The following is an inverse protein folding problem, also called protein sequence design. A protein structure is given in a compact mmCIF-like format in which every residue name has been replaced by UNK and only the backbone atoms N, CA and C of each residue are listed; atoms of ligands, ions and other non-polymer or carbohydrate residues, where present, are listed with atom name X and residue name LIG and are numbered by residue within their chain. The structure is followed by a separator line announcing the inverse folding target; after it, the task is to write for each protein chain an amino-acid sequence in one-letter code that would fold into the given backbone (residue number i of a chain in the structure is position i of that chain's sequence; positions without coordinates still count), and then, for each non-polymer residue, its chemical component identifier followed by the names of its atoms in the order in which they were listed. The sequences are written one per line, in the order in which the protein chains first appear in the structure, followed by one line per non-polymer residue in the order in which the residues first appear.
data_IF_270821741645
#
_entry.id   IF_270821741645
#
_cell.length_a   1.000
_cell.length_b   1.000
_cell.length_c   1.000
_cell.angle_alpha   90.00
_cell.angle_beta   90.00
_cell.angle_gamma   90.00
#
_symmetry.space_group_name_H-M   'P 1'
#
loop_
_entity.id
_entity.type
_entity.pdbx_description
1 polymer ?
#
# COMPACT_ATOMS: atom_id res chain seq x y z
N UNK A 1 -3.72 52.20 -60.77
CA UNK A 1 -4.16 51.06 -60.08
C UNK A 1 -2.57 50.82 -58.95
N UNK A 2 -2.49 50.45 -57.97
CA UNK A 2 -1.52 50.08 -56.93
C UNK A 2 -1.50 51.28 -55.57
N UNK A 3 -2.35 50.17 -55.30
CA UNK A 3 -1.99 48.92 -53.55
C UNK A 3 -1.78 50.04 -52.16
N UNK A 4 -2.97 50.41 -51.57
CA UNK A 4 -2.35 50.44 -49.73
C UNK A 4 -1.86 49.29 -49.56
N UNK A 5 -0.88 49.62 -48.55
CA UNK A 5 -0.51 48.33 -47.28
C UNK A 5 -1.43 48.75 -46.34
N UNK A 6 -1.98 47.37 -46.28
CA UNK A 6 -3.15 47.36 -44.82
C UNK A 6 -1.69 47.19 -43.21
N UNK A 7 -1.66 48.03 -42.60
CA UNK A 7 -1.28 47.29 -41.73
C UNK A 7 -1.89 46.40 -40.27
N UNK A 8 -1.00 45.75 -40.32
CA UNK A 8 -1.42 43.99 -39.45
C UNK A 8 -1.11 44.44 -38.10
N UNK A 9 -2.13 44.59 -37.32
CA UNK A 9 -2.07 44.68 -35.77
C UNK A 9 -1.94 43.62 -35.28
N UNK A 10 -0.66 43.14 -34.55
CA UNK A 10 -0.28 41.67 -34.65
C UNK A 10 -0.49 41.45 -33.04
N UNK A 11 -1.20 41.14 -32.74
CA UNK A 11 -1.78 40.29 -30.96
C UNK A 11 -0.55 39.11 -30.21
N UNK A 12 0.06 39.72 -29.92
CA UNK A 12 0.98 39.08 -28.75
C UNK A 12 -0.04 38.39 -27.84
N UNK A 13 -0.55 37.02 -27.98
CA UNK A 13 -1.18 36.11 -26.61
C UNK A 13 0.01 35.62 -26.09
N UNK A 14 0.35 35.90 -24.96
CA UNK A 14 1.11 35.51 -24.08
C UNK A 14 0.82 34.25 -23.35
N UNK A 15 1.11 33.29 -23.94
CA UNK A 15 0.58 31.76 -22.43
C UNK A 15 1.19 32.03 -21.76
N UNK A 16 0.75 31.87 -20.66
CA UNK A 16 0.86 31.90 -19.05
C UNK A 16 1.16 30.59 -18.67
N UNK A 17 2.18 29.82 -18.45
CA UNK A 17 2.60 28.03 -18.40
C UNK A 17 2.08 27.97 -16.77
N UNK A 18 0.72 27.95 -16.17
CA UNK A 18 0.81 27.93 -15.02
C UNK A 18 1.19 26.18 -14.46
N UNK A 19 2.04 26.48 -13.98
CA UNK A 19 2.74 25.40 -13.05
C UNK A 19 2.19 24.93 -12.14
N UNK A 20 1.14 24.08 -12.02
CA UNK A 20 0.27 23.55 -11.28
C UNK A 20 1.58 22.44 -10.23
N UNK A 21 1.52 22.39 -8.59
CA UNK A 21 2.52 21.78 -7.71
C UNK A 21 2.02 20.53 -8.20
N UNK A 22 2.59 19.32 -7.73
CA UNK A 22 2.25 17.79 -7.89
C UNK A 22 2.57 18.01 -6.44
N UNK A 23 1.25 17.64 -5.85
CA UNK A 23 2.01 16.83 -4.68
C UNK A 23 2.56 15.80 -4.28
N UNK A 24 3.75 15.58 -3.59
CA UNK A 24 4.23 14.65 -3.75
C UNK A 24 3.98 13.82 -2.27
N UNK A 25 2.88 12.69 -2.98
CA UNK A 25 2.36 12.14 -2.19
C UNK A 25 3.59 11.69 -0.92
N UNK A 26 3.94 11.88 0.47
CA UNK A 26 4.70 10.88 1.50
C UNK A 26 4.27 10.03 1.55
N UNK A 27 4.92 8.91 0.94
CA UNK A 27 4.48 7.49 1.42
C UNK A 27 4.85 7.02 2.04
N UNK A 28 4.54 7.97 3.38
CA UNK A 28 4.66 7.55 4.93
C UNK A 28 4.20 6.31 5.62
N UNK A 29 3.56 5.51 5.05
CA UNK A 29 2.66 4.56 5.58
C UNK A 29 2.25 5.01 6.58
N UNK A 30 2.07 6.24 7.15
CA UNK A 30 1.40 6.79 8.16
C UNK A 30 -0.32 7.86 7.80
N UNK A 31 -1.42 7.55 8.60
CA UNK A 31 -2.38 8.24 8.29
C UNK A 31 -3.17 8.72 9.79
N UNK A 32 -3.52 10.00 9.97
CA UNK A 32 -4.18 10.54 10.95
C UNK A 32 -5.73 10.51 11.08
N UNK A 33 -6.42 10.07 11.99
CA UNK A 33 -7.91 10.16 11.89
C UNK A 33 -8.12 11.36 12.76
N UNK A 34 -9.35 11.54 12.55
CA UNK A 34 -10.29 12.56 12.94
C UNK A 34 -10.16 13.80 14.73
N UNK A 35 -9.75 12.69 15.55
CA UNK A 35 -8.90 12.93 16.81
C UNK A 35 -7.71 12.74 17.18
N UNK A 36 -6.76 12.61 16.04
CA UNK A 36 -5.28 12.83 16.10
C UNK A 36 -5.01 11.75 16.35
N UNK A 37 -5.60 10.73 16.32
CA UNK A 37 -5.40 8.88 16.06
C UNK A 37 -4.26 9.00 15.24
N UNK A 38 -3.10 7.94 15.08
CA UNK A 38 -2.55 7.69 14.09
C UNK A 38 -2.40 6.17 13.72
N UNK A 39 -2.88 5.78 12.48
CA UNK A 39 -2.01 4.60 12.06
C UNK A 39 -1.29 4.57 11.13
N UNK A 40 -0.08 3.32 11.32
CA UNK A 40 1.04 3.45 10.53
C UNK A 40 1.12 1.45 10.32
N UNK A 41 1.73 1.52 8.85
CA UNK A 41 1.35 0.15 7.88
C UNK A 41 2.94 -0.10 7.93
N UNK A 42 3.62 -1.17 8.23
CA UNK A 42 5.03 -1.33 7.65
C UNK A 42 5.23 -0.96 6.25
N UNK A 43 4.18 -1.25 5.27
CA UNK A 43 4.76 -1.11 3.93
C UNK A 43 3.04 -0.74 2.90
N UNK A 44 3.06 0.17 2.20
CA UNK A 44 2.09 0.51 1.24
C UNK A 44 1.94 -0.42 -0.01
N UNK A 45 3.44 0.04 -0.45
CA UNK A 45 3.19 -1.03 -1.21
C UNK A 45 4.03 -2.49 -1.61
N UNK A 46 2.76 -3.52 -1.61
CA UNK A 46 3.07 -4.81 -1.51
C UNK A 46 2.67 -5.88 -2.23
N UNK A 47 3.18 -6.95 -1.92
CA UNK A 47 2.64 -7.93 -3.26
C UNK A 47 1.57 -9.28 -2.07
N UNK A 48 1.27 -9.74 -2.77
CA UNK A 48 -0.13 -11.02 -2.58
C UNK A 48 0.66 -11.74 -1.61
N UNK A 49 0.04 -12.54 -0.68
CA UNK A 49 0.58 -13.36 1.00
C UNK A 49 1.40 -12.37 1.39
N UNK A 50 2.05 -11.32 1.51
CA UNK A 50 2.49 -9.88 2.00
C UNK A 50 1.73 -10.10 3.57
N UNK A 51 2.66 -10.01 4.55
CA UNK A 51 2.25 -9.64 6.06
C UNK A 51 2.49 -8.36 6.26
N UNK A 52 1.60 -7.37 6.62
CA UNK A 52 1.85 -6.59 6.98
C UNK A 52 1.92 -6.22 8.72
N UNK A 53 2.87 -5.75 9.53
CA UNK A 53 2.73 -5.28 10.87
C UNK A 53 1.89 -3.48 11.07
N UNK A 54 1.11 -3.52 11.53
CA UNK A 54 0.22 -2.08 11.64
C UNK A 54 -0.21 -1.87 13.19
N UNK A 55 0.34 -0.49 13.13
CA UNK A 55 0.93 0.02 14.84
C UNK A 55 -0.66 0.98 14.98
N UNK A 56 -0.93 0.87 15.80
CA UNK A 56 -1.81 2.65 16.03
C UNK A 56 -1.94 3.13 17.24
N UNK A 57 -1.84 4.47 17.59
CA UNK A 57 -1.66 5.47 18.54
C UNK A 57 -2.73 6.41 18.69
N UNK A 58 -3.35 6.15 19.84
CA UNK A 58 -4.32 7.77 20.59
C UNK A 58 -5.39 7.18 20.05
N UNK A 59 -5.54 5.73 20.16
CA UNK A 59 -7.09 6.08 19.86
C UNK A 59 -8.04 5.74 21.24
N UNK A 60 -8.93 6.35 21.33
CA UNK A 60 -10.05 6.37 22.53
C UNK A 60 -10.37 4.55 22.69
N UNK A 61 -9.94 4.43 24.41
CA UNK A 61 -9.68 3.40 24.55
C UNK A 61 -11.38 2.78 25.35
N UNK A 62 -12.25 3.61 25.46
CA UNK A 62 -13.86 3.77 25.49
C UNK A 62 -14.62 3.04 24.30
N UNK A 63 -13.81 2.99 23.35
CA UNK A 63 -14.51 2.45 21.79
C UNK A 63 -13.41 1.39 21.64
N UNK A 64 -14.35 0.11 20.98
CA UNK A 64 -13.78 -1.09 20.79
C UNK A 64 -13.90 -0.36 19.11
N UNK A 65 -12.45 -1.35 18.90
CA UNK A 65 -12.42 -0.90 16.99
C UNK A 65 -12.57 -2.11 15.93
N UNK A 66 -12.35 -1.93 15.03
CA UNK A 66 -11.31 -3.17 14.10
C UNK A 66 -10.45 -2.77 13.47
N UNK A 67 -9.30 -3.01 13.48
CA UNK A 67 -8.20 -3.05 12.20
C UNK A 67 -8.33 -3.94 10.88
N UNK A 68 -8.41 -3.63 9.84
CA UNK A 68 -8.65 -4.44 8.85
C UNK A 68 -8.12 -4.47 7.46
N UNK A 69 -7.92 -5.36 6.57
CA UNK A 69 -7.77 -5.07 4.92
C UNK A 69 -9.11 -5.18 4.27
N UNK A 70 -9.65 -3.81 3.94
CA UNK A 70 -10.69 -4.34 3.20
C UNK A 70 -10.70 -2.96 1.83
N UNK A 71 -11.58 -3.28 0.43
CA UNK A 71 -12.08 -2.93 0.08
C UNK A 71 -12.65 -1.28 0.34
N UNK A 72 -11.52 -0.17 -0.43
CA UNK A 72 -11.89 1.05 -0.14
C UNK A 72 -12.90 1.80 -0.42
N UNK A 73 -13.88 2.29 -0.18
CA UNK A 73 -15.12 3.17 -0.69
C UNK A 73 -14.66 4.96 -0.32
N UNK A 74 -13.69 4.99 0.34
CA UNK A 74 -13.31 6.66 -0.11
C UNK A 74 -13.92 6.52 1.74
N UNK A 75 -14.35 8.01 2.07
CA UNK A 75 -14.50 9.21 2.91
C UNK A 75 -16.14 8.97 3.18
N UNK A 76 -16.41 8.74 4.72
CA UNK A 76 -17.33 8.62 4.81
C UNK A 76 -18.35 7.18 4.66
N UNK A 77 -17.61 6.76 3.88
CA UNK A 77 -18.44 5.16 3.51
C UNK A 77 -17.54 4.15 4.29
N UNK A 78 -18.16 3.16 4.82
CA UNK A 78 -17.74 1.93 5.43
C UNK A 78 -17.02 0.89 4.64
N UNK A 79 -15.80 0.62 4.83
CA UNK A 79 -14.85 0.09 3.81
C UNK A 79 -15.61 -1.39 4.20
N UNK A 80 -15.58 -1.91 2.82
CA UNK A 80 -16.15 -3.76 2.68
C UNK A 80 -15.90 -4.16 1.27
N UNK A 81 -16.09 -5.11 1.09
CA UNK A 81 -16.03 -6.19 1.60
C UNK A 81 -14.18 -6.52 2.03
N UNK A 82 -14.19 -6.59 3.03
CA UNK A 82 -12.60 -7.00 4.08
C UNK A 82 -12.04 -8.73 4.15
N UNK A 83 -11.11 -8.33 3.74
CA UNK A 83 -10.47 -9.76 3.38
C UNK A 83 -10.15 -10.79 4.95
N UNK A 84 -10.56 -11.75 5.16
CA UNK A 84 -10.56 -12.78 5.36
C UNK A 84 -11.96 -12.60 6.45
N UNK A 85 -13.34 -11.99 6.00
CA UNK A 85 -14.14 -12.01 6.70
C UNK A 85 -14.16 -11.30 7.93
N UNK A 86 -15.59 -11.77 8.79
CA UNK A 86 -15.59 -11.76 10.19
C UNK A 86 -14.96 -12.79 10.71
N UNK A 87 -13.73 -12.49 11.64
CA UNK A 87 -13.51 -13.35 12.14
C UNK A 87 -13.85 -13.82 13.54
N UNK A 88 -15.10 -14.51 13.84
CA UNK A 88 -15.87 -15.21 14.48
C UNK A 88 -15.46 -16.32 15.45
N UNK A 89 -13.65 -16.08 15.41
CA UNK A 89 -12.43 -17.57 15.77
C UNK A 89 -12.01 -16.77 16.87
N UNK A 90 -10.69 -15.81 16.20
CA UNK A 90 -9.98 -15.32 16.38
C UNK A 90 -9.19 -15.84 15.69
N UNK A 91 -8.71 -16.45 14.49
CA UNK A 91 -8.03 -17.32 14.01
C UNK A 91 -7.22 -17.27 12.71
N UNK A 92 -8.87 -16.15 12.07
CA UNK A 92 -9.14 -15.91 10.17
C UNK A 92 -7.78 -14.25 10.37
N UNK A 93 -7.16 -14.11 11.09
CA UNK A 93 -6.09 -13.36 10.99
C UNK A 93 -6.21 -12.10 9.50
N UNK A 94 -7.52 -11.47 8.98
CA UNK A 94 -7.78 -10.94 8.18
C UNK A 94 -8.53 -9.12 9.16
N UNK A 95 -8.58 -9.54 10.27
CA UNK A 95 -8.93 -8.49 11.30
C UNK A 95 -8.59 -8.54 12.43
N UNK A 96 -8.33 -7.48 12.92
CA UNK A 96 -8.27 -7.64 14.59
C UNK A 96 -8.92 -6.83 15.27
N UNK A 97 -10.28 -7.35 17.02
CA UNK A 97 -10.85 -6.44 17.23
C UNK A 97 -9.91 -5.97 18.55
N UNK A 98 -9.71 -4.87 18.72
CA UNK A 98 -9.15 -3.57 19.51
C UNK A 98 -10.03 -3.68 20.59
N UNK A 99 -10.28 -3.70 21.72
CA UNK A 99 -11.11 -3.16 22.90
C UNK A 99 -10.88 -3.77 24.42
N UNK A 100 -11.35 -2.52 25.12
CA UNK A 100 -10.86 -2.81 26.59
C UNK A 100 -11.87 -3.57 27.38
N UNK A 101 -13.11 -3.01 26.70
CA UNK A 101 -14.70 -3.55 27.26
C UNK A 101 -15.19 -4.41 26.38
N UNK A 102 -15.11 -5.17 25.53
CA UNK A 102 -16.25 -5.98 24.64
C UNK A 102 -17.54 -6.66 25.36
N UNK A 103 -18.26 -6.68 24.63
CA UNK A 103 -19.59 -7.30 24.91
C UNK A 103 -18.79 -8.87 25.28
N UNK A 104 -19.54 -9.44 26.48
CA UNK A 104 -19.44 -11.00 26.79
C UNK A 104 -18.78 -12.23 26.07
N UNK A 105 -19.47 -11.83 24.40
CA UNK A 105 -18.68 -13.25 23.72
C UNK A 105 -17.14 -12.49 23.02
N UNK A 106 -17.44 -10.88 23.03
CA UNK A 106 -16.09 -10.90 22.18
C UNK A 106 -14.61 -10.73 23.54
N UNK A 107 -15.10 -11.68 25.03
CA UNK A 107 -13.84 -11.55 26.00
C UNK A 107 -12.90 -12.18 25.52
N UNK A 108 -12.62 -13.24 24.79
CA UNK A 108 -11.90 -14.31 24.49
C UNK A 108 -11.29 -14.08 22.56
N UNK A 109 -11.88 -12.68 22.35
CA UNK A 109 -11.69 -12.60 20.47
C UNK A 109 -11.04 -10.99 20.35
N UNK A 110 -11.50 -10.14 21.43
CA UNK A 110 -10.83 -8.48 21.25
C UNK A 110 -9.53 -8.84 22.15
N UNK A 111 -8.49 -8.45 21.71
CA UNK A 111 -7.67 -7.53 21.89
C UNK A 111 -7.48 -6.51 23.10
N UNK A 112 -6.71 -6.58 23.93
CA UNK A 112 -6.90 -5.11 25.02
C UNK A 112 -5.98 -4.39 24.20
N UNK A 113 -6.77 -3.01 24.15
CA UNK A 113 -5.36 -1.96 23.72
C UNK A 113 -3.77 -1.64 24.60
N UNK A 114 -2.82 -1.37 24.40
CA UNK A 114 -1.94 -1.19 24.76
C UNK A 114 -1.67 0.62 25.45
N UNK A 115 -0.92 0.86 25.75
CA UNK A 115 -0.67 2.25 26.46
C UNK A 115 -0.98 3.35 25.72
N UNK A 116 -2.12 4.11 25.94
CA UNK A 116 -2.61 5.50 25.24
C UNK A 116 -3.13 5.10 24.14
N UNK A 117 -4.12 3.82 23.97
CA UNK A 117 -4.73 3.60 22.56
C UNK A 117 -3.90 3.75 21.80
N UNK A 118 -3.01 2.66 22.07
CA UNK A 118 -1.87 2.19 21.53
C UNK A 118 -2.17 -0.07 20.84
N UNK A 119 -1.67 0.15 20.15
CA UNK A 119 -1.61 -1.62 19.27
C UNK A 119 -0.79 -1.76 18.64
N UNK A 120 -0.52 -3.19 17.93
CA UNK A 120 0.35 -3.67 17.22
C UNK A 120 -0.10 -5.40 16.63
N UNK A 121 -0.78 -5.35 15.72
CA UNK A 121 -1.18 -6.36 15.09
C UNK A 121 -0.26 -6.66 13.27
N UNK A 122 -0.96 -7.61 13.25
CA UNK A 122 -0.09 -8.79 11.88
C UNK A 122 -1.41 -8.77 10.77
N UNK A 123 -1.61 -8.23 9.68
CA UNK A 123 -2.61 -8.98 8.89
C UNK A 123 -1.73 -9.09 7.69
N UNK A 124 -2.39 -11.06 7.29
CA UNK A 124 -1.82 -11.22 5.71
C UNK A 124 -2.60 -10.78 4.76
N UNK A 125 -2.01 -9.99 3.65
CA UNK A 125 -3.06 -9.17 3.15
C UNK A 125 -3.16 -10.45 1.64
N UNK A 126 -3.92 -10.25 0.76
CA UNK A 126 -4.44 -10.90 -0.42
C UNK A 126 -4.76 -9.85 -1.25
N UNK A 127 -4.33 -10.19 -2.69
CA UNK A 127 -4.75 -9.26 -4.08
C UNK A 127 -6.34 -9.65 -3.93
N UNK A 128 -6.88 -10.33 -3.65
CA UNK A 128 -8.42 -10.67 -3.79
C UNK A 128 -8.80 -10.73 -2.52
N UNK A 129 -10.27 -9.97 -2.59
CA UNK A 129 -10.86 -10.01 -1.49
C UNK A 129 -12.44 -10.69 -2.17
N UNK A 130 -12.79 -12.40 -1.66
CA UNK A 130 -13.53 -12.52 -2.06
C UNK A 130 -13.61 -12.79 -3.85
N UNK A 131 -14.57 -13.42 -4.34
CA UNK A 131 -14.87 -13.63 -5.82
C UNK A 131 -14.63 -11.66 -6.42
N UNK A 132 -15.16 -10.90 -6.33
CA UNK A 132 -15.61 -9.39 -6.67
C UNK A 132 -14.39 -8.50 -6.86
N UNK A 133 -13.36 -8.60 -5.58
CA UNK A 133 -12.72 -7.72 -5.39
C UNK A 133 -11.10 -7.78 -5.63
N UNK A 134 -10.24 -7.46 -6.60
CA UNK A 134 -9.22 -7.47 -7.30
C UNK A 134 -8.58 -5.71 -6.85
N UNK A 135 -7.61 -6.11 -5.80
CA UNK A 135 -7.19 -4.82 -5.22
C UNK A 135 -5.76 -4.36 -6.02
N UNK A 136 -5.32 -5.06 -7.36
CA UNK A 136 -4.57 -5.27 -7.97
C UNK A 136 -5.36 -3.33 -9.30
N UNK A 137 -6.67 -3.39 -8.90
CA UNK A 137 -7.35 -2.71 -9.68
C UNK A 137 -8.30 -2.19 -9.17
N UNK A 138 -8.69 -2.57 -7.86
CA UNK A 138 -9.50 -1.57 -7.21
C UNK A 138 -9.11 -1.39 -5.75
N UNK A 139 -9.77 -0.23 -5.32
CA UNK A 139 -9.21 0.77 -4.64
C UNK A 139 -9.14 -0.26 -3.00
N UNK A 140 -7.76 -0.85 -2.23
CA UNK A 140 -8.13 -1.05 -0.80
C UNK A 140 -7.38 -0.78 0.02
N UNK A 141 -7.55 -1.11 1.43
CA UNK A 141 -6.70 -0.12 2.38
C UNK A 141 -6.72 -1.29 3.65
N UNK A 142 -5.49 -0.47 4.38
CA UNK A 142 -5.73 -0.80 6.06
C UNK A 142 -6.80 0.30 6.35
N UNK A 143 -7.45 0.34 7.14
CA UNK A 143 -8.47 0.89 7.93
C UNK A 143 -8.71 0.19 9.37
N UNK A 144 -8.91 1.44 10.19
CA UNK A 144 -9.67 1.59 11.52
C UNK A 144 -11.27 1.45 11.52
N UNK A 145 -11.86 0.98 12.04
CA UNK A 145 -13.28 1.54 12.12
C UNK A 145 -14.07 1.53 13.43
N UNK A 146 -14.83 2.09 14.52
CA UNK A 146 -15.61 1.59 15.06
C UNK A 146 -16.01 0.15 15.25
N UNK A 147 -16.22 -0.56 16.15
CA UNK A 147 -16.23 -1.90 16.22
C UNK A 147 -17.77 -1.72 16.22
N UNK A 148 -18.39 -3.32 15.80
CA UNK A 148 -19.94 -3.72 15.65
C UNK A 148 -21.21 -2.94 16.37
N UNK A 149 -20.84 -2.44 17.81
CA UNK A 149 -21.90 -2.20 18.58
C UNK A 149 -21.71 -0.71 18.51
N UNK A 150 -21.14 -0.05 17.70
CA UNK A 150 -21.30 1.65 17.44
C UNK A 150 -20.99 1.92 15.62
N UNK A 151 -21.74 0.91 14.89
CA UNK A 151 -21.35 1.55 13.73
C UNK A 151 -21.37 2.31 12.83
N UNK A 152 -22.12 3.34 12.98
CA UNK A 152 -22.56 5.14 13.01
C UNK A 152 -21.61 5.37 13.41
N UNK A 153 -20.70 4.99 14.41
CA UNK A 153 -19.11 6.53 14.88
C UNK A 153 -18.24 6.25 13.72
N UNK A 154 -18.08 6.97 13.28
CA UNK A 154 -16.46 7.15 12.07
C UNK A 154 -15.49 7.74 12.67
N UNK A 155 -15.20 8.25 14.63
CA UNK A 155 -14.54 9.17 14.94
C UNK A 155 -13.06 8.32 14.78
N UNK A 156 -13.31 6.73 14.83
CA UNK A 156 -11.96 5.86 14.32
C UNK A 156 -11.59 5.35 13.35
N UNK A 157 -12.04 6.62 12.55
CA UNK A 157 -12.01 6.24 10.97
C UNK A 157 -10.39 6.59 10.56
N UNK A 158 -9.58 5.62 10.36
CA UNK A 158 -8.30 5.74 9.50
C UNK A 158 -8.18 5.01 8.47
N UNK A 159 -7.36 5.55 7.33
CA UNK A 159 -7.65 4.91 6.19
C UNK A 159 -5.99 4.96 5.38
N UNK A 160 -5.51 3.72 5.20
CA UNK A 160 -3.82 3.81 4.44
C UNK A 160 -4.28 3.04 3.28
N UNK A 161 -3.91 3.64 1.84
CA UNK A 161 -4.09 2.69 0.83
C UNK A 161 -3.31 2.08 0.41
N UNK A 162 -3.44 1.19 0.23
CA UNK A 162 -2.31 -0.05 -0.29
C UNK A 162 -1.94 0.17 -2.26
N UNK A 163 -1.23 -0.37 -2.59
CA UNK A 163 -0.75 -0.53 -3.70
C UNK A 163 -0.18 -1.84 -3.95
N UNK A 164 -0.69 -2.96 -4.80
CA UNK A 164 -0.25 -4.01 -5.20
C UNK A 164 0.41 -4.37 -6.58
N UNK A 165 1.68 -5.21 -6.19
CA UNK A 165 2.81 -4.87 -6.96
C UNK A 165 2.87 -6.51 -7.29
N UNK A 166 2.78 -6.87 -8.54
CA UNK A 166 3.05 -8.23 -9.39
C UNK A 166 4.23 -8.82 -9.49
N UNK A 167 4.31 -9.55 -8.98
CA UNK A 167 5.99 -10.35 -8.50
C UNK A 167 7.19 -9.86 -9.68
N UNK A 168 6.37 -9.74 -10.96
CA UNK A 168 7.92 -9.55 -11.78
C UNK A 168 8.65 -8.04 -11.75
N UNK A 169 8.82 -7.34 -10.49
CA UNK A 169 9.37 -6.21 -10.54
C UNK A 169 10.56 -6.18 -9.70
N UNK A 170 10.04 -7.79 -8.94
CA UNK A 170 11.55 -7.60 -7.69
C UNK A 170 12.99 -8.10 -7.70
N UNK A 171 12.74 -8.82 -9.07
CA UNK A 171 14.18 -9.34 -9.74
C UNK A 171 14.46 -8.34 -11.01
N UNK A 172 15.20 -8.01 -10.58
CA UNK A 172 16.09 -7.11 -11.57
C UNK A 172 16.82 -5.55 -11.39
N UNK A 173 17.48 -5.98 -10.12
CA UNK A 173 18.28 -4.43 -10.11
C UNK A 173 19.75 -4.63 -9.54
N UNK A 174 19.79 -5.71 -10.82
CA UNK A 174 21.83 -5.27 -11.14
C UNK A 174 21.94 -5.32 -12.68
N UNK A 175 21.40 -4.33 -13.15
CA UNK A 175 22.26 -3.75 -14.27
C UNK A 175 21.97 -2.69 -14.47
N UNK A 176 22.71 -1.64 -13.73
CA UNK A 176 22.67 -0.13 -13.57
C UNK A 176 24.09 0.33 -13.30
N UNK A 177 25.30 0.06 -13.85
CA UNK A 177 26.30 1.21 -14.07
C UNK A 177 26.95 0.51 -15.39
N UNK A 178 27.05 2.09 -15.65
CA UNK A 178 28.04 2.31 -17.19
C UNK A 178 27.61 2.40 -18.36
N UNK A 179 26.36 3.46 -18.58
CA UNK A 179 26.57 4.03 -19.80
C UNK A 179 26.77 5.80 -19.42
N UNK A 180 28.45 6.28 -19.85
CA UNK A 180 28.15 7.48 -20.44
C UNK A 180 29.63 7.90 -20.07
N UNK A 181 30.79 7.64 -21.10
CA UNK A 181 32.06 8.59 -21.47
C UNK A 181 33.10 7.50 -21.85
N UNK A 182 33.14 8.28 -22.87
CA UNK A 182 34.13 7.54 -23.95
C UNK A 182 35.67 7.60 -23.40
N UNK A 183 36.78 6.14 -23.32
CA UNK A 183 38.24 6.26 -23.43
C UNK A 183 37.91 4.84 -24.13
N UNK A 184 38.51 4.09 -25.09
CA UNK A 184 38.96 2.84 -25.83
C UNK A 184 40.03 2.15 -24.91
N UNK A 185 39.62 1.58 -24.17
CA UNK A 185 40.19 0.47 -23.25
C UNK A 185 39.99 -0.71 -24.22
N UNK A 186 41.04 -1.31 -24.90
CA UNK A 186 41.07 -2.50 -25.70
C UNK A 186 41.67 -3.72 -24.33
N UNK A 187 40.83 -4.34 -24.21
CA UNK A 187 41.03 -4.82 -23.37
C UNK A 187 41.33 -6.81 -23.62
N UNK A 188 42.09 -6.99 -24.22
CA UNK A 188 42.91 -8.57 -24.23
C UNK A 188 42.02 -9.35 -23.56
N UNK A 189 41.54 -10.43 -23.73
CA UNK A 189 41.05 -11.46 -23.04
C UNK A 189 41.92 -12.31 -23.13
N UNK A 190 42.92 -11.91 -22.33
CA UNK A 190 44.30 -13.52 -22.50
C UNK A 190 43.28 -14.97 -22.30
N UNK A 191 43.95 -15.89 -22.69
CA UNK A 191 42.75 -17.68 -22.69
C UNK A 191 42.79 -17.90 -21.63
N UNK A 192 41.67 -19.41 -20.88
CA UNK A 192 41.93 -20.03 -20.07
C UNK A 192 40.85 -20.90 -20.11
N UNK A 193 41.13 -21.42 -20.82
CA UNK A 193 40.15 -22.91 -21.32
C UNK A 193 39.93 -24.02 -20.24
N UNK A 194 38.88 -24.57 -20.48
CA UNK A 194 38.22 -25.71 -19.13
C UNK A 194 37.69 -26.40 -20.24
N UNK A 195 38.15 -27.54 -20.47
CA UNK A 195 37.28 -28.42 -21.17
C UNK A 195 36.19 -29.11 -20.68
N UNK A 196 35.81 -29.33 -21.44
CA UNK A 196 34.37 -30.30 -21.35
C UNK A 196 34.60 -31.87 -21.39
N UNK A 197 34.44 -32.32 -20.46
CA UNK A 197 34.50 -33.79 -19.90
C UNK A 197 32.63 -34.14 -19.62
N UNK A 198 32.38 -34.70 -20.89
CA UNK A 198 31.15 -35.45 -20.78
C UNK A 198 31.30 -36.61 -20.35
N UNK A 199 30.74 -37.55 -19.75
CA UNK A 199 31.29 -38.89 -19.72
C UNK A 199 29.85 -39.65 -19.33
N UNK A 200 29.74 -40.55 -20.25
CA UNK A 200 28.21 -41.19 -20.54
C UNK A 200 27.78 -42.01 -19.53
N UNK A 201 26.88 -42.87 -19.83
CA UNK A 201 25.87 -43.70 -19.33
C UNK A 201 26.94 -45.03 -19.21
N UNK A 202 26.96 -45.77 -18.09
CA UNK A 202 26.55 -47.77 -18.19
C UNK A 202 25.92 -47.55 -16.84
N UNK A 203 24.66 -47.99 -16.38
CA UNK A 203 24.24 -49.28 -16.48
C UNK A 203 24.78 -50.98 -15.63
N UNK A 204 24.17 -50.90 -14.83
CA UNK A 204 23.99 -52.80 -14.28
C UNK A 204 23.06 -52.09 -13.00
#
# INVERSE_FOLDING_TARGET
MRTRPLGLLGLLTAASLASFPVAAHADSGTAQGAEGQKLTVSATTVTDGQTVTITGEGFDTTKGIYVAFCKDLGDGRAPTPCGGGADTSGLGGGSHWISDDPPPYGKDLAEKYGANGGFTVRIKLAAKIGEDVDCTVDLCSVVTRADHTRTDDRTADVRIPLTFTTEAAAEGSDTALYAGGGVAALVVVAGGGFLLARRRKAAA
#
